data_IF_884552551911
#
_entry.id   IF_884552551911
#
_cell.length_a   1.000
_cell.length_b   1.000
_cell.length_c   1.000
_cell.angle_alpha   90.00
_cell.angle_beta   90.00
_cell.angle_gamma   90.00
#
_symmetry.space_group_name_H-M   'P 1'
#
loop_
_entity.id
_entity.type
_entity.pdbx_description
1 polymer ?
#
# COMPACT_ATOMS: atom_id res chain seq x y z
N UNK A 1 -10.83 -62.26 -19.85
CA UNK A 1 -10.86 -61.25 -18.82
C UNK A 1 -9.32 -60.92 -18.64
N UNK A 2 -9.82 -59.69 -19.23
CA UNK A 2 -8.59 -59.07 -19.14
C UNK A 2 -7.79 -58.65 -17.71
N UNK A 3 -6.33 -59.17 -17.04
CA UNK A 3 -5.78 -59.13 -16.22
C UNK A 3 -5.23 -57.92 -15.95
N UNK A 4 -5.88 -56.36 -17.02
CA UNK A 4 -5.16 -55.18 -16.84
C UNK A 4 -6.51 -54.39 -15.68
N UNK A 5 -7.64 -54.74 -15.31
CA UNK A 5 -8.95 -54.76 -14.82
C UNK A 5 -8.01 -55.05 -13.21
N UNK A 6 -7.60 -56.36 -12.79
CA UNK A 6 -6.93 -57.06 -11.68
C UNK A 6 -5.80 -56.21 -11.10
N UNK A 7 -4.92 -55.51 -12.27
CA UNK A 7 -4.15 -54.97 -11.67
C UNK A 7 -4.51 -53.25 -10.99
N UNK A 8 -5.42 -52.63 -11.64
CA UNK A 8 -6.54 -51.44 -11.22
C UNK A 8 -6.49 -51.54 -10.02
N UNK A 9 -7.13 -52.52 -9.96
CA UNK A 9 -8.31 -52.87 -8.95
C UNK A 9 -7.28 -53.54 -7.54
N UNK A 10 -6.09 -54.07 -7.56
CA UNK A 10 -5.20 -54.71 -6.49
C UNK A 10 -4.48 -53.47 -5.98
N UNK A 11 -3.91 -52.45 -7.16
CA UNK A 11 -3.10 -51.02 -6.59
C UNK A 11 -3.68 -50.28 -5.76
N UNK A 12 -5.46 -50.29 -6.35
CA UNK A 12 -6.20 -49.39 -5.69
C UNK A 12 -6.27 -49.67 -4.12
N UNK A 13 -6.56 -50.92 -3.45
CA UNK A 13 -6.51 -51.33 -2.65
C UNK A 13 -5.46 -51.64 -1.41
N UNK A 14 -4.40 -51.50 -2.10
CA UNK A 14 -3.20 -51.36 -1.61
C UNK A 14 -3.08 -50.16 -1.38
N UNK A 15 -3.51 -48.70 -2.02
CA UNK A 15 -2.82 -47.35 -1.79
C UNK A 15 -4.38 -47.34 -0.27
N UNK A 16 -5.43 -47.43 -0.21
CA UNK A 16 -6.15 -47.78 1.06
C UNK A 16 -6.18 -48.40 2.31
N UNK A 17 -5.29 -49.22 2.04
CA UNK A 17 -4.77 -50.43 3.38
C UNK A 17 -3.76 -49.16 3.37
N UNK A 18 -2.90 -48.67 2.66
CA UNK A 18 -1.52 -47.90 3.58
C UNK A 18 -1.93 -46.33 4.24
N UNK A 19 -3.04 -45.71 3.70
CA UNK A 19 -4.11 -44.91 3.81
C UNK A 19 -4.56 -45.00 5.40
N UNK A 20 -5.18 -46.50 5.79
CA UNK A 20 -5.64 -46.57 6.99
C UNK A 20 -4.33 -46.87 7.78
N UNK A 21 -3.61 -47.32 7.39
CA UNK A 21 -1.97 -47.76 8.40
C UNK A 21 -1.37 -46.55 8.85
N UNK A 22 -1.67 -45.39 8.23
CA UNK A 22 -0.99 -44.29 8.25
C UNK A 22 -1.94 -43.57 9.18
N UNK A 23 -3.23 -43.63 9.16
CA UNK A 23 -4.33 -42.85 9.94
C UNK A 23 -4.24 -42.93 10.94
N UNK A 24 -3.97 -44.70 11.05
CA UNK A 24 -3.73 -45.23 12.54
C UNK A 24 -2.64 -44.74 13.36
N UNK A 25 -1.64 -44.36 12.81
CA UNK A 25 -0.48 -44.11 13.12
C UNK A 25 -0.43 -42.56 13.33
N UNK A 26 -1.08 -41.54 13.09
CA UNK A 26 -1.22 -40.07 13.20
C UNK A 26 -2.04 -40.21 14.02
N UNK A 27 -2.92 -40.95 14.56
CA UNK A 27 -4.38 -40.69 15.19
C UNK A 27 -4.09 -40.50 16.80
N UNK A 28 -2.76 -40.44 17.12
CA UNK A 28 -3.06 -40.30 19.34
C UNK A 28 -3.27 -38.77 19.19
N UNK A 29 -4.03 -38.85 20.31
CA UNK A 29 -4.61 -37.53 20.50
C UNK A 29 -5.29 -36.41 19.45
N UNK A 30 -6.59 -36.33 19.26
CA UNK A 30 -6.95 -35.55 19.23
C UNK A 30 -8.03 -34.93 19.90
N UNK A 31 -7.66 -34.25 20.96
CA UNK A 31 -8.14 -33.73 22.07
C UNK A 31 -9.39 -32.85 21.51
N UNK A 32 -10.35 -32.95 21.54
CA UNK A 32 -11.22 -31.53 20.36
C UNK A 32 -10.32 -30.27 21.08
N UNK A 33 -9.61 -29.59 20.46
CA UNK A 33 -9.59 -28.38 20.66
C UNK A 33 -10.38 -27.39 20.40
N UNK A 34 -11.08 -26.91 21.52
CA UNK A 34 -12.22 -25.42 21.32
C UNK A 34 -11.03 -24.50 20.62
N UNK A 35 -11.95 -23.67 19.14
CA UNK A 35 -11.25 -23.28 18.78
C UNK A 35 -10.27 -21.96 19.57
N UNK A 36 -9.04 -21.97 19.47
CA UNK A 36 -8.43 -21.00 20.09
C UNK A 36 -8.92 -19.68 20.07
N UNK A 37 -9.65 -18.70 21.20
CA UNK A 37 -9.21 -17.12 20.94
C UNK A 37 -8.16 -16.43 19.98
N UNK A 38 -7.17 -17.32 20.40
CA UNK A 38 -5.57 -16.48 19.62
C UNK A 38 -5.99 -16.65 18.27
N UNK A 39 -6.57 -17.38 17.19
CA UNK A 39 -6.62 -16.92 16.35
C UNK A 39 -7.58 -16.22 15.67
N UNK A 40 -8.17 -14.96 16.67
CA UNK A 40 -9.27 -14.02 16.41
C UNK A 40 -8.15 -12.63 16.57
N UNK A 41 -7.09 -12.80 17.71
CA UNK A 41 -6.87 -12.04 17.80
C UNK A 41 -5.53 -11.48 17.03
N UNK A 42 -5.27 -12.32 16.04
CA UNK A 42 -4.38 -11.45 14.97
C UNK A 42 -4.56 -11.14 13.75
N UNK A 43 -6.23 -11.66 13.39
CA UNK A 43 -7.22 -10.56 12.44
C UNK A 43 -7.47 -9.21 12.53
N UNK A 44 -7.77 -9.11 14.35
CA UNK A 44 -8.08 -7.78 14.56
C UNK A 44 -7.07 -6.99 14.05
N UNK A 45 -5.99 -7.53 14.16
CA UNK A 45 -4.72 -6.25 13.95
C UNK A 45 -4.64 -5.77 12.70
N UNK A 46 -4.61 -7.06 11.89
CA UNK A 46 -4.52 -6.77 10.26
C UNK A 46 -5.74 -5.30 9.95
N UNK A 47 -7.15 -5.85 10.56
CA UNK A 47 -8.02 -5.26 10.22
C UNK A 47 -8.16 -3.72 10.36
N UNK A 48 -7.40 -3.47 11.76
CA UNK A 48 -7.61 -1.97 12.49
C UNK A 48 -6.55 -1.27 11.89
N UNK A 49 -5.45 -2.07 11.53
CA UNK A 49 -3.87 -1.47 10.44
C UNK A 49 -4.44 -1.03 8.61
N UNK A 50 -4.83 -1.65 8.33
CA UNK A 50 -5.41 -1.65 7.18
C UNK A 50 -6.54 -0.61 7.05
N UNK A 51 -7.46 -0.17 8.53
CA UNK A 51 -8.11 1.23 8.18
C UNK A 51 -7.34 2.32 8.15
N UNK A 52 -6.45 2.04 9.63
CA UNK A 52 -5.75 2.85 10.11
C UNK A 52 -4.49 3.29 8.49
N UNK A 53 -4.28 2.70 7.86
CA UNK A 53 -3.38 3.01 6.53
C UNK A 53 -4.44 3.83 5.48
N UNK A 54 -5.80 3.11 5.32
CA UNK A 54 -6.97 4.14 4.98
C UNK A 54 -6.74 5.32 5.00
N UNK A 55 -6.96 5.44 6.37
CA UNK A 55 -7.20 7.30 6.51
C UNK A 55 -6.07 7.97 6.58
N UNK A 56 -4.83 7.27 7.05
CA UNK A 56 -3.39 8.12 6.82
C UNK A 56 -3.34 8.08 5.32
N UNK A 57 -3.59 7.41 4.68
CA UNK A 57 -3.39 7.73 2.71
C UNK A 57 -4.24 9.12 2.28
N UNK A 58 -5.32 8.39 2.83
CA UNK A 58 -6.55 9.55 2.55
C UNK A 58 -6.63 10.81 3.09
N UNK A 59 -5.93 11.09 3.86
CA UNK A 59 -5.68 12.28 5.05
C UNK A 59 -5.91 13.80 4.21
N UNK A 60 -6.65 14.62 4.91
CA UNK A 60 -6.38 16.04 4.12
C UNK A 60 -4.99 16.22 3.90
N UNK A 61 -4.82 16.67 2.77
CA UNK A 61 -3.27 17.26 2.06
C UNK A 61 -3.58 18.54 2.74
N UNK A 62 -2.58 18.80 3.40
CA UNK A 62 -2.05 20.06 4.34
C UNK A 62 -1.32 21.07 3.18
N UNK A 63 -2.28 22.54 2.70
CA UNK A 63 -1.78 22.87 1.77
C UNK A 63 -1.01 23.66 2.35
N UNK A 64 0.52 23.88 2.53
CA UNK A 64 1.44 24.79 3.47
C UNK A 64 1.54 25.88 2.45
N UNK A 65 1.21 27.04 2.72
CA UNK A 65 1.85 28.35 1.79
C UNK A 65 3.54 28.19 1.73
N UNK A 66 3.94 27.84 0.88
CA UNK A 66 5.67 28.03 0.73
C UNK A 66 6.09 29.68 1.39
N UNK A 67 5.85 29.39 2.55
CA UNK A 67 6.65 30.76 3.28
C UNK A 67 8.39 30.86 3.06
N UNK A 68 8.90 31.37 1.82
CA UNK A 68 10.15 31.15 1.23
C UNK A 68 10.66 32.18 2.66
N UNK A 69 11.78 31.38 3.03
CA UNK A 69 13.22 31.92 3.60
C UNK A 69 13.01 33.42 4.39
N UNK A 70 13.75 33.44 6.03
CA UNK A 70 14.39 34.65 5.79
C UNK A 70 15.82 34.72 5.40
N UNK A 71 15.74 35.29 4.45
CA UNK A 71 17.23 35.90 3.65
C UNK A 71 17.30 36.70 4.77
N UNK A 72 18.57 36.96 5.50
CA UNK A 72 19.36 38.29 6.36
C UNK A 72 19.93 38.73 5.48
N UNK A 73 19.08 40.33 5.43
CA UNK A 73 18.74 41.33 5.00
C UNK A 73 19.02 42.30 5.94
N UNK A 74 20.44 43.49 6.25
CA UNK A 74 20.81 43.96 7.28
C UNK A 74 19.58 45.29 6.95
N UNK A 75 19.66 45.71 8.31
CA UNK A 75 18.37 46.70 9.01
C UNK A 75 18.47 47.99 7.84
N UNK A 76 17.39 48.43 7.45
CA UNK A 76 17.00 50.30 7.65
C UNK A 76 15.60 50.47 7.67
N UNK A 77 15.06 50.89 8.92
CA UNK A 77 13.93 52.39 8.92
C UNK A 77 12.76 52.20 7.68
N UNK A 78 11.38 52.08 8.25
CA UNK A 78 9.90 52.88 8.16
C UNK A 78 9.15 52.22 6.98
N UNK A 79 7.79 52.61 7.26
CA UNK A 79 6.46 51.97 7.27
C UNK A 79 5.76 51.89 6.14
N UNK A 80 5.95 50.68 5.27
CA UNK A 80 4.54 50.13 4.11
C UNK A 80 3.62 49.47 4.51
N UNK A 81 2.49 49.75 5.23
CA UNK A 81 1.39 48.65 4.61
C UNK A 81 1.23 47.94 3.60
N UNK A 82 1.85 47.05 3.19
CA UNK A 82 1.86 46.43 2.58
C UNK A 82 0.69 44.94 2.40
N UNK A 83 -0.88 45.65 2.26
CA UNK A 83 -1.81 44.18 2.19
C UNK A 83 -0.93 42.78 1.52
N UNK A 84 -0.84 41.71 2.72
CA UNK A 84 -0.11 40.61 1.72
C UNK A 84 -0.48 40.56 0.48
N UNK A 85 -0.49 40.69 -0.40
CA UNK A 85 -1.49 39.80 -2.01
C UNK A 85 -1.20 38.09 -1.34
N UNK A 86 -2.56 37.84 -1.24
CA UNK A 86 -2.89 36.13 -0.83
C UNK A 86 -2.12 34.97 -1.81
N UNK A 87 -1.11 34.98 -1.34
CA UNK A 87 -0.17 33.84 -2.10
C UNK A 87 -1.16 32.90 -2.26
N UNK A 88 -0.75 32.50 -3.84
CA UNK A 88 -2.20 31.65 -4.54
C UNK A 88 -1.63 30.40 -4.04
N UNK A 89 -2.75 30.02 -2.99
CA UNK A 89 -2.91 28.71 -2.40
C UNK A 89 -2.59 27.57 -3.60
N UNK A 90 -1.89 26.79 -3.48
CA UNK A 90 -1.41 25.59 -5.45
C UNK A 90 -3.10 25.07 -5.26
N UNK A 91 -4.07 24.84 -6.26
CA UNK A 91 -5.15 24.44 -6.19
C UNK A 91 -4.72 23.15 -6.59
N UNK A 92 -5.51 22.39 -6.43
CA UNK A 92 -5.10 20.87 -7.71
C UNK A 92 -5.47 21.29 -8.91
N UNK A 93 -5.26 21.05 -9.87
CA UNK A 93 -5.60 20.52 -11.26
C UNK A 93 -7.30 19.51 -11.34
N UNK A 94 -7.91 20.48 -11.45
CA UNK A 94 -9.74 19.94 -11.54
C UNK A 94 -9.21 18.89 -12.63
N UNK A 95 -9.38 17.40 -12.27
CA UNK A 95 -9.72 16.36 -13.11
C UNK A 95 -11.10 16.43 -13.68
N UNK A 96 -11.21 15.64 -14.83
CA UNK A 96 -12.95 15.14 -15.34
C UNK A 96 -13.41 14.15 -14.78
N UNK A 97 -14.87 13.69 -14.85
CA UNK A 97 -15.53 13.19 -14.29
C UNK A 97 -14.80 11.78 -14.65
N UNK A 98 -14.04 11.99 -15.94
CA UNK A 98 -13.73 10.26 -16.44
C UNK A 98 -12.22 10.27 -16.24
N UNK A 99 -11.67 11.12 -16.23
CA UNK A 99 -10.19 11.78 -15.44
C UNK A 99 -10.23 10.99 -13.83
N UNK A 100 -10.98 11.31 -12.74
CA UNK A 100 -11.26 11.39 -11.79
C UNK A 100 -11.59 9.68 -11.65
N UNK A 101 -12.48 9.15 -12.20
CA UNK A 101 -12.73 7.36 -12.54
C UNK A 101 -11.75 6.49 -12.42
N UNK A 102 -10.92 7.16 -13.58
CA UNK A 102 -9.47 6.22 -14.04
C UNK A 102 -8.56 6.85 -12.67
N UNK A 103 -8.02 7.31 -12.29
CA UNK A 103 -7.31 7.78 -11.28
C UNK A 103 -7.85 7.14 -9.94
N UNK A 104 -9.04 7.28 -9.36
CA UNK A 104 -9.48 6.70 -8.49
C UNK A 104 -9.62 4.94 -8.40
N UNK A 105 -9.48 4.53 -9.81
CA UNK A 105 -9.03 2.94 -10.03
C UNK A 105 -7.59 2.91 -9.69
N UNK A 106 -6.93 3.21 -10.44
CA UNK A 106 -5.29 3.38 -9.99
C UNK A 106 -5.29 3.27 -8.58
N UNK A 107 -5.78 4.48 -8.17
CA UNK A 107 -5.66 4.87 -6.51
C UNK A 107 -6.22 3.30 -5.51
N UNK A 108 -7.07 2.78 -5.94
CA UNK A 108 -7.49 2.13 -5.36
C UNK A 108 -6.31 0.93 -5.66
N UNK A 109 -6.11 0.53 -6.32
CA UNK A 109 -5.20 -0.49 -7.17
C UNK A 109 -3.72 -0.18 -6.28
N UNK A 110 -3.01 0.80 -5.92
CA UNK A 110 -1.97 1.44 -5.36
C UNK A 110 -2.07 0.93 -3.93
N UNK A 111 -3.11 1.62 -3.06
CA UNK A 111 -3.90 1.02 -1.78
C UNK A 111 -3.47 -0.29 -1.53
N UNK A 112 -4.27 -1.13 -2.33
CA UNK A 112 -4.36 -2.26 -2.16
C UNK A 112 -3.12 -3.37 -1.97
N UNK A 113 -2.48 -2.66 -3.14
CA UNK A 113 -0.96 -3.32 -3.61
C UNK A 113 0.19 -2.65 -1.91
N UNK A 114 -0.17 -1.72 -1.57
CA UNK A 114 0.23 -1.18 -0.60
C UNK A 114 0.43 -2.00 0.66
N UNK A 115 -0.64 -2.21 1.01
CA UNK A 115 -1.56 -3.09 2.13
C UNK A 115 -1.00 -4.69 2.15
N UNK A 116 -1.02 -4.82 0.56
CA UNK A 116 -0.52 -6.56 0.60
C UNK A 116 1.35 -6.15 0.70
N UNK A 117 2.11 -5.02 0.04
CA UNK A 117 3.70 -5.03 0.39
C UNK A 117 3.47 -5.34 1.50
N UNK A 118 3.15 -4.64 2.61
CA UNK A 118 3.16 -4.66 4.27
C UNK A 118 3.46 -6.08 4.62
N UNK A 119 2.86 -6.98 4.06
CA UNK A 119 2.77 -8.42 4.00
C UNK A 119 3.98 -9.20 4.16
N UNK A 120 4.25 -10.21 5.52
CA UNK A 120 5.63 -10.74 4.87
C UNK A 120 6.08 -11.62 3.24
N UNK A 121 6.89 -11.49 3.20
CA UNK A 121 7.03 -11.77 1.50
C UNK A 121 6.20 -11.10 0.46
N UNK A 122 5.58 -10.18 0.51
CA UNK A 122 4.93 -9.62 -0.66
C UNK A 122 6.01 -8.14 -0.85
N UNK A 123 5.73 -7.54 -1.99
CA UNK A 123 6.58 -6.66 -2.30
C UNK A 123 5.68 -5.55 -3.15
N UNK A 124 6.34 -4.17 -2.48
CA UNK A 124 5.80 -2.77 -2.95
C UNK A 124 5.62 -2.68 -4.85
N UNK A 125 6.49 -3.65 -5.04
CA UNK A 125 6.55 -3.08 -6.37
C UNK A 125 5.16 -2.71 -8.16
N UNK A 126 4.06 -3.55 -7.89
CA UNK A 126 2.73 -3.09 -7.83
C UNK A 126 2.88 -1.63 -7.59
N UNK A 127 2.68 -1.38 -6.56
CA UNK A 127 2.13 0.14 -5.53
C UNK A 127 3.19 1.12 -6.40
N UNK A 128 4.31 0.66 -6.36
CA UNK A 128 5.12 1.74 -6.93
C UNK A 128 5.15 1.73 -8.25
N UNK A 129 4.75 1.30 -8.88
CA UNK A 129 4.04 1.17 -10.59
C UNK A 129 2.63 1.69 -11.02
N UNK A 130 2.07 1.51 -10.11
CA UNK A 130 1.10 1.81 -9.97
C UNK A 130 0.69 3.64 -9.57
N UNK A 131 1.54 4.17 -8.45
CA UNK A 131 1.96 5.39 -8.14
C UNK A 131 2.45 6.22 -8.98
N UNK A 132 3.76 5.46 -10.01
CA UNK A 132 4.30 6.13 -10.58
C UNK A 132 2.92 6.76 -12.16
N UNK A 133 2.07 5.98 -12.01
CA UNK A 133 1.38 5.90 -13.56
C UNK A 133 0.39 7.05 -12.74
N UNK A 134 0.21 7.03 -11.85
CA UNK A 134 -1.08 8.37 -11.31
C UNK A 134 -0.25 9.62 -11.40
N UNK A 135 1.16 9.91 -11.15
CA UNK A 135 2.03 10.55 -10.68
C UNK A 135 2.33 11.31 -12.57
N UNK A 136 2.24 10.21 -13.19
CA UNK A 136 2.58 10.55 -15.07
C UNK A 136 0.82 10.80 -15.42
N UNK A 137 0.05 9.85 -15.41
CA UNK A 137 -1.81 10.47 -15.93
C UNK A 137 -1.78 11.82 -15.23
N UNK A 138 -1.97 12.08 -13.92
CA UNK A 138 -2.39 13.40 -13.17
C UNK A 138 -1.80 13.91 -12.57
N UNK A 139 -0.61 14.57 -13.45
CA UNK A 139 0.10 15.34 -12.47
C UNK A 139 -1.02 16.76 -12.08
N UNK A 140 0.13 17.23 -10.66
CA UNK A 140 -0.87 17.95 -9.95
C UNK A 140 -2.17 17.48 -9.74
N UNK A 141 -2.63 16.83 -9.53
CA UNK A 141 -4.20 16.23 -9.15
C UNK A 141 -3.24 15.66 -7.50
N UNK A 142 -4.63 15.71 -6.96
CA UNK A 142 -4.98 15.17 -5.54
C UNK A 142 -3.99 13.98 -5.22
N UNK A 143 -4.49 12.81 -6.15
CA UNK A 143 -4.33 11.97 -7.20
C UNK A 143 -2.64 11.74 -6.78
N UNK A 144 -2.19 12.47 -7.61
CA UNK A 144 -1.06 12.38 -7.66
C UNK A 144 -0.06 12.93 -6.08
N UNK A 145 -0.48 13.66 -5.84
CA UNK A 145 0.31 14.00 -3.97
C UNK A 145 -0.22 12.69 -3.11
N UNK A 146 -1.12 12.01 -3.32
CA UNK A 146 -1.42 11.11 -2.06
C UNK A 146 -0.38 9.61 -3.05
N UNK A 147 -0.37 9.26 -4.39
CA UNK A 147 0.57 8.71 -4.52
C UNK A 147 1.93 9.01 -4.31
N UNK A 148 2.61 10.33 -4.43
CA UNK A 148 3.84 10.81 -3.69
C UNK A 148 4.45 10.63 -2.57
N UNK A 149 3.10 10.84 -1.40
CA UNK A 149 3.25 9.97 -0.17
C UNK A 149 3.03 8.98 -0.12
N UNK A 150 2.25 7.79 -0.86
CA UNK A 150 2.68 6.84 -0.16
C UNK A 150 4.14 6.26 -1.02
N UNK A 151 4.46 7.01 -1.63
CA UNK A 151 6.18 6.59 -1.78
C UNK A 151 7.16 6.82 -0.89
N UNK A 152 6.67 8.11 -0.25
CA UNK A 152 7.59 8.60 0.68
C UNK A 152 7.38 7.49 2.04
N UNK A 153 6.05 7.12 2.45
CA UNK A 153 5.88 5.62 3.50
C UNK A 153 6.68 4.95 3.09
N UNK A 154 6.76 3.79 1.77
CA UNK A 154 7.52 2.89 1.82
C UNK A 154 9.08 3.51 1.61
N UNK A 155 9.37 4.14 1.32
CA UNK A 155 10.92 4.88 1.19
C UNK A 155 10.85 5.12 2.92
N UNK A 156 10.20 5.22 3.64
CA UNK A 156 10.39 5.40 5.32
C UNK A 156 10.63 4.85 5.99
N UNK A 157 9.78 3.02 5.43
CA UNK A 157 9.74 1.75 6.17
C UNK A 157 10.77 1.53 5.91
N UNK A 158 11.36 1.32 4.77
CA UNK A 158 12.83 1.04 4.83
C UNK A 158 13.97 1.41 3.69
N UNK A 159 14.67 2.03 3.64
CA UNK A 159 15.58 2.86 3.22
C UNK A 159 15.99 2.01 1.95
N UNK A 160 16.06 0.66 1.97
CA UNK A 160 16.38 -0.17 0.73
C UNK A 160 15.61 -0.10 -0.11
N UNK A 161 14.33 0.51 0.09
CA UNK A 161 13.27 0.26 -0.82
C UNK A 161 13.42 1.22 -2.12
N UNK A 162 14.35 2.75 -1.84
CA UNK A 162 14.43 3.49 -2.73
C UNK A 162 15.57 2.99 -3.70
N UNK A 163 16.74 2.49 -3.52
CA UNK A 163 17.70 1.45 -4.38
C UNK A 163 16.78 0.38 -5.03
N UNK A 164 16.21 -0.36 -4.45
CA UNK A 164 15.48 -1.75 -4.88
C UNK A 164 14.14 -1.08 -6.07
N UNK A 165 13.76 0.29 -5.93
CA UNK A 165 12.36 0.44 -7.04
C UNK A 165 12.88 1.55 -7.53
N UNK A 166 14.10 1.75 -7.42
CA UNK A 166 14.87 3.09 -7.94
C UNK A 166 13.94 4.50 -7.87
N UNK A 167 13.20 4.45 -6.97
CA UNK A 167 12.56 5.79 -6.61
C UNK A 167 13.55 6.92 -6.70
N UNK A 168 13.09 7.71 -7.52
CA UNK A 168 13.77 9.23 -7.24
C UNK A 168 13.17 10.79 -6.95
N UNK A 169 13.70 11.39 -5.76
CA UNK A 169 13.60 12.45 -5.22
C UNK A 169 12.84 13.14 -6.00
N UNK A 170 12.64 13.32 -6.87
CA UNK A 170 11.32 14.15 -7.86
C UNK A 170 10.15 13.12 -7.61
N UNK A 171 10.06 12.25 -7.58
CA UNK A 171 8.92 11.20 -7.08
C UNK A 171 8.84 11.21 -5.87
N UNK A 172 9.02 11.51 -4.67
CA UNK A 172 9.34 12.11 -3.28
C UNK A 172 8.91 13.62 -3.16
N UNK A 173 9.37 14.29 -3.83
CA UNK A 173 9.85 15.64 -3.71
C UNK A 173 7.35 15.96 -3.86
N UNK A 174 6.73 16.58 -2.77
CA UNK A 174 5.45 16.82 -2.76
C UNK A 174 5.21 18.07 -3.24
N UNK A 175 6.39 18.47 -3.43
CA UNK A 175 6.03 20.58 -3.95
C UNK A 175 5.75 21.06 -2.96
N UNK A 176 4.30 22.20 -3.19
CA UNK A 176 4.15 23.26 -1.74
C UNK A 176 2.92 22.28 -1.30
N UNK A 177 2.64 20.95 -1.27
CA UNK A 177 1.63 20.31 -0.81
C UNK A 177 2.30 19.02 0.04
N UNK A 178 2.46 19.81 1.53
CA UNK A 178 2.71 18.66 2.37
C UNK A 178 1.88 18.62 3.43
#
# INVERSE_FOLDING_TARGET
MNTFWLKVAGVGVLAVVVLIVAGQFTGGDKQEAVPDESARSGSANVYEQDEKDHERLNAPIEVVPNETAPVQAEAIVEPVQSVPEPIPVPEFAKLTTDQQVAADKLWQMAETQFKLGRKPMMTFGLCVKYSRQIILQFPGSEYAIKAKRVLNEIVEMRDQYKEQYHITDEELDMGSFQ
#
